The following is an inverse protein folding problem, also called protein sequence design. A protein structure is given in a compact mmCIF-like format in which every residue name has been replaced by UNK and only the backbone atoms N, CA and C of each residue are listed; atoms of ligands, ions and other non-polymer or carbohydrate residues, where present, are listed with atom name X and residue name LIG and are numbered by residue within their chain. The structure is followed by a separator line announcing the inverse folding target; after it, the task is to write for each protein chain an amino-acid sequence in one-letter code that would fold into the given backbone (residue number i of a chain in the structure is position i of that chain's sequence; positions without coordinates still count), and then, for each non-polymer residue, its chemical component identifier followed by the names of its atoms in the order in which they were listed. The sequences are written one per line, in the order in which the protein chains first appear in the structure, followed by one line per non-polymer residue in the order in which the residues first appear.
data_IF_029544092260
#
_entry.id   IF_029544092260
#
_cell.length_a   1.000
_cell.length_b   1.000
_cell.length_c   1.000
_cell.angle_alpha   90.00
_cell.angle_beta   90.00
_cell.angle_gamma   90.00
#
_symmetry.space_group_name_H-M   'P 1'
#
loop_
_entity.id
_entity.type
_entity.pdbx_description
1 polymer ?
#
# COMPACT_ATOMS: atom_id res chain seq x y z
N UNK A 1 -33.07 -1.55 0.06
CA UNK A 1 -33.95 -2.72 -0.87
C UNK A 1 -33.88 -4.46 -0.49
N UNK A 2 -34.52 -4.82 -0.43
CA UNK A 2 -34.14 -6.73 -0.04
C UNK A 2 -33.96 -7.33 -1.41
N UNK A 3 -33.10 -8.26 -0.78
CA UNK A 3 -32.64 -8.77 -2.28
C UNK A 3 -33.10 -9.74 -3.48
N UNK A 4 -33.25 -9.17 -4.60
CA UNK A 4 -33.73 -9.27 -5.43
C UNK A 4 -32.70 -10.25 -6.40
N UNK A 5 -33.56 -11.17 -7.15
CA UNK A 5 -32.67 -12.44 -8.40
C UNK A 5 -31.74 -11.29 -9.26
N UNK A 6 -32.42 -10.25 -9.42
CA UNK A 6 -31.49 -9.06 -10.36
C UNK A 6 -30.22 -8.60 -9.81
N UNK A 7 -30.54 -8.19 -8.53
CA UNK A 7 -29.18 -7.87 -7.41
C UNK A 7 -28.68 -8.60 -7.09
N UNK A 8 -28.63 -10.06 -7.35
CA UNK A 8 -27.66 -11.55 -6.69
C UNK A 8 -27.33 -11.99 -8.30
N UNK A 9 -28.03 -11.76 -9.43
CA UNK A 9 -27.05 -11.74 -10.15
C UNK A 9 -26.43 -10.62 -10.55
N UNK A 10 -26.48 -9.22 -10.74
CA UNK A 10 -25.81 -8.24 -10.89
C UNK A 10 -24.14 -8.27 -9.77
N UNK A 11 -24.32 -9.13 -8.73
CA UNK A 11 -23.20 -9.05 -7.70
C UNK A 11 -22.16 -10.19 -8.42
N UNK A 12 -22.87 -11.23 -8.73
CA UNK A 12 -22.42 -12.29 -9.27
C UNK A 12 -21.48 -12.19 -10.76
N UNK A 13 -22.01 -10.84 -11.51
CA UNK A 13 -21.38 -10.75 -12.68
C UNK A 13 -20.36 -9.15 -12.72
N UNK A 14 -20.53 -8.70 -10.97
CA UNK A 14 -19.10 -7.87 -10.69
C UNK A 14 -18.14 -8.77 -10.16
N UNK A 15 -18.18 -9.79 -9.22
CA UNK A 15 -16.97 -10.72 -8.95
C UNK A 15 -16.47 -11.52 -9.92
N UNK A 16 -17.45 -11.79 -10.90
CA UNK A 16 -16.87 -12.28 -12.00
C UNK A 16 -15.95 -11.89 -12.87
N UNK A 17 -16.07 -10.31 -13.21
CA UNK A 17 -15.05 -9.77 -13.64
C UNK A 17 -14.75 -8.87 -13.36
N UNK A 18 -14.74 -9.05 -11.68
CA UNK A 18 -13.18 -8.71 -11.23
C UNK A 18 -12.38 -9.87 -10.71
N UNK A 19 -12.45 -11.25 -11.02
CA UNK A 19 -11.65 -12.31 -10.75
C UNK A 19 -10.98 -12.66 -11.85
N UNK A 20 -12.25 -12.64 -12.75
CA UNK A 20 -11.46 -13.10 -14.54
C UNK A 20 -10.79 -12.51 -15.12
N UNK A 21 -10.85 -10.83 -15.05
CA UNK A 21 -10.60 -9.91 -15.79
C UNK A 21 -9.51 -8.78 -14.99
N UNK A 22 -10.04 -8.39 -14.25
CA UNK A 22 -9.56 -7.06 -13.61
C UNK A 22 -8.11 -7.68 -12.42
N UNK A 23 -8.84 -8.78 -11.61
CA UNK A 23 -7.33 -9.09 -11.24
C UNK A 23 -5.93 -10.25 -11.30
N UNK A 24 -6.14 -10.94 -12.86
CA UNK A 24 -4.94 -11.14 -13.92
C UNK A 24 -5.15 -9.98 -14.48
N UNK A 25 -5.23 -8.92 -14.88
CA UNK A 25 -5.22 -7.61 -15.66
C UNK A 25 -3.88 -7.07 -14.55
N UNK A 26 -4.56 -6.27 -13.14
CA UNK A 26 -3.77 -6.17 -12.36
C UNK A 26 -2.59 -6.36 -12.02
N UNK A 27 -2.42 -7.82 -11.77
CA UNK A 27 -1.43 -8.73 -10.85
C UNK A 27 -0.52 -9.25 -12.09
N UNK A 28 -0.79 -9.38 -13.44
CA UNK A 28 -0.10 -10.34 -14.20
C UNK A 28 0.21 -8.99 -15.83
N UNK A 29 -1.04 -8.37 -15.98
CA UNK A 29 0.02 -7.82 -16.66
C UNK A 29 -0.01 -6.26 -16.33
N UNK A 30 -0.02 -5.20 -15.13
CA UNK A 30 -0.05 -3.98 -14.85
C UNK A 30 1.20 -3.98 -13.84
N UNK A 31 1.58 -5.40 -13.37
CA UNK A 31 2.47 -5.67 -12.08
C UNK A 31 3.74 -6.67 -12.73
N UNK A 32 4.64 -7.04 -12.30
CA UNK A 32 5.33 -8.37 -11.94
C UNK A 32 4.64 -9.25 -10.38
N UNK A 33 3.58 -9.54 -10.95
CA UNK A 33 3.08 -11.04 -10.26
C UNK A 33 2.60 -11.80 -10.57
N UNK A 34 2.31 -13.23 -10.20
CA UNK A 34 1.81 -14.07 -10.05
C UNK A 34 0.23 -14.25 -9.58
N UNK A 35 -0.95 -14.80 -10.45
CA UNK A 35 -2.05 -14.72 -9.35
C UNK A 35 -1.96 -16.14 -9.68
N UNK A 36 -1.99 -16.94 -8.20
CA UNK A 36 -2.52 -18.31 -8.00
C UNK A 36 -4.11 -18.79 -7.76
N UNK A 37 -4.63 -17.51 -7.17
CA UNK A 37 -6.05 -17.83 -7.13
C UNK A 37 -7.13 -16.66 -6.63
N UNK A 38 -8.11 -16.59 -7.55
CA UNK A 38 -9.43 -15.43 -7.84
C UNK A 38 -10.29 -16.15 -7.70
N UNK A 39 -11.58 -15.83 -6.33
CA UNK A 39 -12.23 -16.41 -6.22
C UNK A 39 -14.02 -15.77 -6.22
N UNK A 40 -13.80 -14.41 -6.82
CA UNK A 40 -14.94 -13.44 -6.62
C UNK A 40 -14.41 -12.38 -5.87
N UNK A 41 -14.66 -12.41 -3.94
CA UNK A 41 -14.01 -11.29 -3.37
C UNK A 41 -12.52 -11.95 -2.50
N UNK A 42 -12.37 -13.27 -2.38
CA UNK A 42 -11.23 -13.81 -2.29
C UNK A 42 -10.38 -13.56 -2.89
N UNK A 43 -8.95 -13.54 -2.77
CA UNK A 43 -7.45 -13.27 -4.05
C UNK A 43 -6.83 -13.43 -3.28
N UNK A 44 -5.59 -14.93 -3.71
CA UNK A 44 -4.06 -15.02 -3.92
C UNK A 44 -3.03 -14.56 -4.93
N UNK A 45 -1.69 -14.16 -4.43
CA UNK A 45 -0.96 -13.79 -5.37
C UNK A 45 0.12 -13.56 -5.07
N UNK A 46 1.03 -13.49 -5.64
CA UNK A 46 2.97 -13.68 -5.39
C UNK A 46 2.90 -12.30 -6.33
N UNK A 47 4.44 -11.63 -5.74
CA UNK A 47 4.55 -10.10 -6.53
C UNK A 47 6.09 -9.71 -6.18
N UNK A 48 6.21 -9.57 -6.88
CA UNK A 48 7.37 -8.24 -7.08
C UNK A 48 7.41 -7.12 -5.72
N UNK A 49 8.44 -7.29 -4.46
CA UNK A 49 8.35 -6.23 -3.79
C UNK A 49 8.59 -4.94 -3.82
N UNK A 50 8.62 -4.82 -4.69
CA UNK A 50 8.34 -2.79 -5.52
C UNK A 50 7.17 -3.10 -6.09
N UNK A 51 6.19 -3.66 -6.64
CA UNK A 51 4.80 -3.57 -7.62
C UNK A 51 4.00 -4.18 -6.10
N UNK A 52 4.11 -4.83 -4.85
CA UNK A 52 3.33 -5.26 -4.19
C UNK A 52 2.44 -4.09 -3.43
N UNK A 53 2.84 -2.84 -3.13
CA UNK A 53 2.22 -1.54 -2.95
C UNK A 53 1.09 -1.10 -3.57
N UNK A 54 1.65 -1.15 -4.77
CA UNK A 54 0.87 -0.41 -5.65
C UNK A 54 -0.21 -1.20 -6.36
N UNK A 55 -0.20 -2.48 -6.37
CA UNK A 55 -0.41 -4.16 -6.60
C UNK A 55 -1.54 -3.85 -5.69
N UNK A 56 -1.36 -4.15 -4.77
CA UNK A 56 -2.58 -3.92 -3.79
C UNK A 56 -3.37 -2.78 -3.69
N UNK A 57 -3.12 -1.64 -3.72
CA UNK A 57 -3.90 -0.80 -3.61
C UNK A 57 -4.99 -0.92 -4.61
N UNK A 58 -4.73 -0.85 -6.12
CA UNK A 58 -5.29 -1.21 -7.59
C UNK A 58 -6.13 -2.34 -7.61
N UNK A 59 -5.84 -2.99 -7.07
CA UNK A 59 -6.44 -4.61 -6.19
C UNK A 59 -7.82 -3.64 -5.78
N UNK A 60 -7.61 -3.12 -4.74
CA UNK A 60 -8.44 -2.90 -4.23
C UNK A 60 -9.69 -1.64 -4.17
N UNK A 61 -8.74 -0.68 -5.77
CA UNK A 61 -9.77 0.45 -6.21
C UNK A 61 -10.45 -0.23 -7.05
N UNK A 62 -9.77 -1.20 -8.26
CA UNK A 62 -10.67 -2.55 -9.19
C UNK A 62 -12.11 -2.77 -8.40
N UNK A 63 -11.66 -3.28 -7.16
CA UNK A 63 -12.52 -4.31 -6.54
C UNK A 63 -13.76 -3.57 -6.69
N UNK A 64 -14.08 -2.30 -6.06
CA UNK A 64 -14.78 -1.59 -6.02
C UNK A 64 -15.34 -0.13 -6.75
N UNK A 65 -14.43 -0.23 -8.06
CA UNK A 65 -14.37 0.55 -9.75
C UNK A 65 -14.47 2.28 -8.45
N UNK A 66 -13.41 2.67 -7.87
CA UNK A 66 -12.74 3.73 -7.59
C UNK A 66 -11.66 4.34 -8.48
N UNK A 67 -11.63 5.43 -8.40
CA UNK A 67 -10.32 6.11 -8.85
C UNK A 67 -8.80 5.58 -8.44
N UNK A 68 -7.80 5.25 -8.62
CA UNK A 68 -6.56 5.38 -8.29
C UNK A 68 -5.63 6.42 -7.62
N UNK A 69 -5.55 6.82 -6.69
CA UNK A 69 -3.91 7.79 -6.24
C UNK A 69 -3.63 8.34 -7.52
N UNK A 70 -2.92 9.06 -7.72
CA UNK A 70 -2.59 9.71 -9.45
C UNK A 70 -1.00 8.83 -9.26
N UNK A 71 -0.33 8.63 -8.43
CA UNK A 71 1.04 7.53 -8.21
C UNK A 71 0.64 6.21 -8.88
N UNK A 72 -0.46 5.91 -8.66
CA UNK A 72 -0.61 4.05 -9.09
C UNK A 72 -2.10 4.33 -10.17
N UNK A 73 -2.26 5.32 -11.13
CA UNK A 73 -2.92 5.50 -12.45
C UNK A 73 -2.63 4.27 -13.31
N UNK A 74 -3.19 3.37 -13.24
CA UNK A 74 -3.22 2.47 -14.49
C UNK A 74 -3.12 3.47 -15.94
N UNK A 75 -2.38 2.91 -16.55
CA UNK A 75 -1.89 3.10 -18.57
C UNK A 75 -3.72 3.10 -18.87
N UNK A 76 -3.50 3.61 -20.10
CA UNK A 76 -4.51 3.76 -21.02
C UNK A 76 -5.69 2.15 -21.11
N UNK A 77 -5.16 1.44 -20.60
CA UNK A 77 -5.97 -0.02 -20.91
C UNK A 77 -6.48 -0.51 -19.65
N UNK A 78 -6.86 0.24 -18.52
CA UNK A 78 -7.57 -0.03 -17.32
C UNK A 78 -8.20 1.51 -16.85
N UNK A 79 -9.19 2.09 -16.82
CA UNK A 79 -9.73 3.16 -16.32
C UNK A 79 -10.97 2.37 -15.43
N UNK A 80 -10.65 3.17 -13.82
CA UNK A 80 -11.73 2.64 -12.55
C UNK A 80 -11.86 4.22 -12.30
N UNK A 81 -13.60 4.23 -12.09
CA UNK A 81 -14.26 5.09 -11.81
C UNK A 81 -15.74 4.90 -11.90
N UNK A 82 -16.69 5.72 -10.82
CA UNK A 82 -17.94 5.78 -10.54
C UNK A 82 -18.38 4.67 -10.45
N UNK A 83 -17.80 3.40 -9.94
CA UNK A 83 -18.38 2.08 -9.94
C UNK A 83 -18.05 0.68 -10.73
N UNK A 84 -17.12 1.48 -12.02
CA UNK A 84 -16.91 0.47 -13.29
C UNK A 84 -15.85 0.24 -13.64
N UNK A 85 -15.57 -0.22 -14.18
CA UNK A 85 -14.12 -0.32 -15.04
C UNK A 85 -14.09 -0.42 -16.47
N UNK A 86 -13.53 0.49 -17.20
CA UNK A 86 -13.17 0.04 -18.40
C UNK A 86 -12.05 -0.67 -18.91
N UNK A 87 -11.97 -2.02 -19.41
CA UNK A 87 -10.65 -2.46 -20.11
C UNK A 87 -10.55 -2.68 -21.23
N UNK A 88 -9.23 -2.54 -21.58
CA UNK A 88 -8.85 -3.05 -22.84
C UNK A 88 -8.30 -1.57 -23.92
N UNK A 89 -7.98 -1.83 -25.29
CA UNK A 89 -7.76 -0.40 -25.60
C UNK A 89 -8.40 -0.31 -27.17
N UNK A 90 -8.66 0.67 -27.64
CA UNK A 90 -9.57 0.94 -29.01
C UNK A 90 -10.45 0.40 -28.57
N UNK A 91 -11.02 -0.40 -29.92
CA UNK A 91 -12.12 -0.81 -30.50
C UNK A 91 -12.61 -2.05 -29.39
N UNK A 92 -11.67 -2.80 -28.76
CA UNK A 92 -11.80 -3.68 -27.93
C UNK A 92 -12.22 -3.44 -26.28
N UNK A 93 -12.36 -2.46 -25.47
CA UNK A 93 -12.73 -1.67 -25.09
C UNK A 93 -14.07 -2.20 -24.37
N UNK A 94 -13.75 -2.89 -23.05
CA UNK A 94 -15.00 -3.23 -22.71
C UNK A 94 -15.58 -2.55 -20.78
N UNK A 95 -16.51 -2.07 -21.18
CA UNK A 95 -16.86 -1.96 -19.34
C UNK A 95 -17.55 -3.02 -18.77
N UNK A 96 -17.11 -3.08 -17.17
CA UNK A 96 -17.08 -3.97 -16.55
C UNK A 96 -17.63 -2.99 -15.14
N UNK A 97 -18.83 -4.31 -14.47
CA UNK A 97 -19.16 -3.25 -13.41
C UNK A 97 -18.89 -3.80 -12.00
N UNK A 98 -17.78 -3.07 -11.15
CA UNK A 98 -17.57 -3.09 -10.08
C UNK A 98 -18.19 -3.80 -8.98
N UNK A 99 -18.12 -3.59 -8.08
CA UNK A 99 -18.51 -4.31 -6.73
C UNK A 99 -19.81 -3.10 -5.96
N UNK A 100 -19.03 -1.63 -6.57
CA UNK A 100 -19.08 -0.71 -6.14
C UNK A 100 -18.81 0.29 -5.07
N UNK A 101 -18.64 1.61 -5.06
CA UNK A 101 -18.08 2.67 -4.00
C UNK A 101 -18.06 2.20 -2.64
N UNK A 102 -19.59 1.48 -1.94
CA UNK A 102 -19.46 0.63 -0.76
C UNK A 102 -18.81 -0.23 -0.38
N UNK A 103 -18.88 -1.19 -1.70
CA UNK A 103 -17.87 -2.48 -0.97
C UNK A 103 -16.62 -2.01 -1.36
N UNK A 104 -15.58 -2.99 -0.19
CA UNK A 104 -14.44 -2.86 0.39
C UNK A 104 -13.69 -4.42 0.35
N UNK A 105 -12.49 -4.50 0.42
CA UNK A 105 -11.82 -5.77 0.86
C UNK A 105 -10.71 -5.41 2.13
N UNK A 106 -10.01 -6.24 2.58
CA UNK A 106 -9.33 -6.31 4.02
C UNK A 106 -8.17 -6.89 2.90
N UNK A 107 -6.95 -6.74 3.27
CA UNK A 107 -5.52 -7.78 2.65
C UNK A 107 -4.54 -7.71 3.56
N UNK A 108 -4.34 -9.03 3.53
CA UNK A 108 -2.74 -9.47 4.49
C UNK A 108 -1.61 -9.06 2.94
N UNK A 109 -0.64 -8.59 3.61
CA UNK A 109 1.01 -9.04 2.64
C UNK A 109 1.82 -9.45 3.41
N UNK A 110 2.86 -10.07 3.28
CA UNK A 110 3.88 -11.00 3.68
C UNK A 110 4.99 -10.79 2.95
N UNK A 111 6.03 -10.21 3.08
CA UNK A 111 7.22 -9.60 2.83
C UNK A 111 8.10 -10.96 3.70
N UNK A 112 8.82 -11.65 2.95
CA UNK A 112 9.21 -12.72 3.70
C UNK A 112 10.34 -13.08 2.46
N UNK A 113 11.82 -14.05 3.03
CA UNK A 113 12.85 -14.50 2.52
C UNK A 113 12.31 -15.65 1.16
N UNK A 114 13.05 -15.81 0.44
CA UNK A 114 12.63 -16.88 -0.38
C UNK A 114 12.87 -17.89 0.02
N UNK A 115 14.00 -18.63 1.37
CA UNK A 115 13.74 -19.80 2.14
C UNK A 115 12.95 -19.97 2.93
N UNK A 116 12.21 -19.08 3.17
CA UNK A 116 11.39 -19.34 4.55
C UNK A 116 10.29 -20.42 3.99
N UNK A 117 10.46 -21.13 4.76
CA UNK A 117 8.91 -22.11 4.80
C UNK A 117 7.75 -21.72 4.49
N UNK A 118 7.07 -22.05 3.05
CA UNK A 118 5.82 -21.34 2.29
C UNK A 118 4.96 -21.48 3.48
N UNK A 119 4.66 -22.67 4.18
CA UNK A 119 3.67 -22.84 5.33
C UNK A 119 3.41 -21.93 6.59
N UNK A 120 4.25 -21.40 6.68
CA UNK A 120 4.79 -20.29 7.56
C UNK A 120 4.47 -19.17 7.08
N UNK A 121 5.10 -18.85 6.05
CA UNK A 121 4.58 -17.37 4.80
C UNK A 121 3.06 -17.87 4.85
N UNK A 122 2.52 -18.48 4.92
CA UNK A 122 0.86 -18.77 4.12
C UNK A 122 0.25 -18.42 5.77
N UNK A 123 0.31 -19.04 6.78
CA UNK A 123 -0.15 -19.00 8.05
C UNK A 123 0.15 -17.64 8.48
N UNK A 124 1.15 -16.58 8.35
CA UNK A 124 1.34 -15.52 8.60
C UNK A 124 0.39 -14.54 7.61
N UNK A 125 0.09 -14.89 6.42
CA UNK A 125 -0.46 -14.18 5.17
C UNK A 125 -1.77 -13.84 6.31
N UNK A 126 -2.31 -15.51 6.57
CA UNK A 126 -3.91 -15.53 6.95
C UNK A 126 -3.99 -14.19 8.78
N UNK A 127 -2.55 -14.61 9.11
CA UNK A 127 -2.96 -13.93 10.24
C UNK A 127 -2.99 -12.31 10.16
N UNK A 128 -2.10 -11.95 8.92
CA UNK A 128 -2.29 -10.24 8.32
C UNK A 128 -3.67 -9.79 7.59
N UNK A 129 -4.08 -10.76 6.96
CA UNK A 129 -5.37 -10.50 6.61
C UNK A 129 -6.63 -10.91 7.87
N UNK A 130 -6.36 -10.99 8.87
CA UNK A 130 -7.16 -11.27 9.52
C UNK A 130 -7.05 -9.75 10.94
N UNK A 131 -5.42 -9.56 11.02
CA UNK A 131 -5.14 -8.59 11.75
C UNK A 131 -5.73 -6.98 10.65
N UNK A 132 -5.58 -7.01 9.65
CA UNK A 132 -6.36 -6.28 8.81
C UNK A 132 -8.04 -6.21 9.09
N UNK A 133 -8.60 -6.84 9.24
CA UNK A 133 -10.16 -6.91 9.44
C UNK A 133 -10.64 -7.07 10.87
N UNK A 134 -9.79 -7.03 11.80
CA UNK A 134 -9.48 -7.20 13.20
C UNK A 134 -9.46 -5.53 13.96
N UNK A 135 -7.89 -5.67 13.70
CA UNK A 135 -7.33 -4.70 14.47
C UNK A 135 -7.57 -3.13 13.37
N UNK A 136 -7.46 -3.65 12.24
CA UNK A 136 -7.50 -2.45 11.57
C UNK A 136 -8.96 -2.10 11.22
N UNK A 137 -9.82 -2.87 12.06
CA UNK A 137 -11.51 -2.34 11.53
C UNK A 137 -12.01 -2.44 10.36
N UNK A 138 -11.64 -3.39 9.47
CA UNK A 138 -11.82 -3.69 7.89
C UNK A 138 -11.51 -2.57 7.38
N UNK A 139 -11.86 -2.77 5.87
CA UNK A 139 -11.49 -1.63 4.63
C UNK A 139 -10.16 -0.80 4.71
N UNK A 140 -8.89 -2.13 5.27
CA UNK A 140 -7.83 -2.10 6.02
C UNK A 140 -6.91 -3.11 4.91
N UNK A 141 -5.15 -2.37 5.49
CA UNK A 141 -4.36 -3.23 4.82
C UNK A 141 -3.41 -3.86 6.10
N UNK A 142 -2.81 -4.87 6.25
CA UNK A 142 -1.97 -5.47 7.26
C UNK A 142 -0.71 -5.86 6.62
N UNK A 143 0.37 -5.29 6.85
CA UNK A 143 1.92 -5.72 5.83
C UNK A 143 2.65 -6.34 7.55
N UNK A 144 3.29 -7.62 7.15
CA UNK A 144 4.07 -8.93 7.92
C UNK A 144 5.44 -8.70 6.98
N UNK A 145 6.64 -7.70 7.93
CA UNK A 145 7.71 -8.09 7.29
C UNK A 145 8.29 -9.10 8.06
N UNK A 146 9.00 -10.58 7.67
CA UNK A 146 9.91 -11.42 8.30
C UNK A 146 11.25 -11.23 8.10
N UNK A 147 11.75 -10.79 8.87
CA UNK A 147 13.40 -10.51 8.86
C UNK A 147 14.07 -11.39 8.81
N UNK A 148 15.24 -11.38 8.01
CA UNK A 148 16.28 -13.07 7.92
C UNK A 148 16.26 -13.54 9.48
N UNK A 149 16.68 -12.09 10.35
CA UNK A 149 17.14 -12.32 11.50
C UNK A 149 16.21 -12.33 12.93
N UNK A 150 15.10 -13.09 12.16
CA UNK A 150 14.40 -13.74 13.43
C UNK A 150 13.00 -13.12 13.53
N UNK A 151 13.33 -11.31 13.53
CA UNK A 151 12.71 -10.62 13.82
C UNK A 151 11.13 -10.46 12.99
N UNK A 152 10.06 -9.73 13.45
CA UNK A 152 9.28 -9.52 12.44
C UNK A 152 8.13 -8.30 13.15
N UNK A 153 7.91 -7.70 11.89
CA UNK A 153 7.03 -6.26 12.26
C UNK A 153 6.03 -6.19 11.51
N UNK A 154 5.15 -5.97 12.25
CA UNK A 154 3.89 -5.65 11.44
C UNK A 154 3.29 -3.90 11.41
N UNK A 155 2.59 -3.57 10.40
CA UNK A 155 2.27 -2.58 9.80
C UNK A 155 1.08 -2.47 9.26
N UNK A 156 -0.23 -2.10 10.00
CA UNK A 156 -1.67 -2.30 9.74
C UNK A 156 -2.32 -0.84 9.12
N UNK A 157 -2.80 -0.53 8.77
CA UNK A 157 -3.31 0.85 8.32
C UNK A 157 -4.68 0.80 7.59
N UNK A 158 -5.98 1.29 8.22
CA UNK A 158 -7.16 1.86 6.66
C UNK A 158 -6.50 1.92 5.38
N UNK A 159 -7.36 1.67 4.30
CA UNK A 159 -6.42 2.36 3.03
C UNK A 159 -6.83 3.70 3.02
N UNK A 160 -7.66 4.32 3.43
CA UNK A 160 -8.04 6.09 3.22
C UNK A 160 -8.25 5.98 2.11
N UNK A 161 -8.96 5.50 1.05
CA UNK A 161 -9.77 5.35 -0.06
C UNK A 161 -11.30 5.47 0.01
N UNK A 162 -11.88 5.35 0.73
CA UNK A 162 -13.33 5.52 0.79
C UNK A 162 -13.58 7.36 0.54
N UNK A 163 -14.21 7.66 -0.41
CA UNK A 163 -14.83 8.98 -0.20
C UNK A 163 -16.73 8.52 0.68
N UNK A 164 -16.76 9.38 1.52
CA UNK A 164 -18.25 9.20 2.09
C UNK A 164 -18.97 9.84 0.62
N UNK A 165 -20.83 9.91 0.54
CA UNK A 165 -21.14 10.00 -0.54
C UNK A 165 -21.69 12.02 -0.02
N UNK A 166 -21.25 12.52 -0.92
CA UNK A 166 -22.32 14.14 -0.59
C UNK A 166 -20.55 15.06 0.29
N UNK A 167 -19.53 14.23 0.12
CA UNK A 167 -18.36 15.49 -0.14
C UNK A 167 -17.66 15.41 -1.23
N UNK A 168 -17.53 17.22 -2.20
CA UNK A 168 -16.07 17.14 -3.01
C UNK A 168 -15.04 17.51 -2.14
N UNK A 169 -14.43 16.32 -1.47
CA UNK A 169 -12.97 16.16 -0.60
C UNK A 169 -11.96 15.89 -1.54
N UNK A 170 -10.71 16.98 -1.63
CA UNK A 170 -10.25 16.58 -2.61
C UNK A 170 -9.42 15.34 -2.41
N UNK A 171 -8.70 14.65 -3.66
CA UNK A 171 -8.12 13.17 -3.27
C UNK A 171 -7.06 13.66 -2.13
N UNK A 172 -7.52 12.67 -0.73
CA UNK A 172 -6.32 12.26 0.07
C UNK A 172 -5.40 11.00 -0.56
N UNK A 173 -4.22 11.72 -0.10
CA UNK A 173 -3.25 10.62 -0.71
C UNK A 173 -3.50 8.99 0.50
N UNK A 174 -3.96 7.99 0.02
CA UNK A 174 -3.67 6.48 0.81
C UNK A 174 -2.85 6.40 1.89
N UNK A 175 -2.85 5.57 2.45
CA UNK A 175 -1.97 5.15 3.45
C UNK A 175 -0.66 4.51 2.87
N UNK A 176 -1.07 3.51 1.86
CA UNK A 176 -0.05 3.14 0.68
C UNK A 176 0.74 3.88 -0.37
N UNK A 177 -0.06 5.01 -0.41
CA UNK A 177 1.13 6.43 -0.98
C UNK A 177 1.64 7.11 -0.32
N UNK A 178 1.48 7.26 1.10
CA UNK A 178 2.49 7.92 1.61
C UNK A 178 3.57 6.79 1.70
N UNK A 179 3.17 5.52 2.17
CA UNK A 179 4.51 4.20 2.22
C UNK A 179 5.32 4.68 0.85
N UNK A 180 4.91 4.51 0.00
CA UNK A 180 5.83 4.19 -1.70
C UNK A 180 6.66 5.97 -1.78
N UNK A 181 5.84 6.79 -1.14
CA UNK A 181 6.43 8.51 -1.18
C UNK A 181 7.68 7.73 -0.46
N UNK A 182 7.33 7.37 1.34
CA UNK A 182 8.53 7.47 2.21
C UNK A 182 9.68 6.47 1.25
N UNK A 183 9.05 5.40 0.60
CA UNK A 183 10.14 3.82 0.18
C UNK A 183 10.91 5.25 -0.87
N UNK A 184 10.45 6.05 -1.75
CA UNK A 184 10.97 6.62 -2.98
C UNK A 184 11.91 7.49 -2.04
N UNK A 185 11.06 8.56 -1.31
CA UNK A 185 12.40 9.54 -0.33
C UNK A 185 13.55 8.58 -0.12
N UNK A 186 13.45 7.76 0.52
CA UNK A 186 14.57 6.66 1.05
C UNK A 186 15.27 5.87 0.56
N UNK A 187 14.89 6.02 -0.83
CA UNK A 187 15.72 5.62 -2.21
C UNK A 187 16.84 6.05 -2.68
N UNK A 188 15.95 7.66 -2.74
CA UNK A 188 16.27 8.92 -3.66
C UNK A 188 17.08 10.22 -3.24
N UNK A 189 15.91 10.17 -2.36
CA UNK A 189 16.36 11.73 -1.46
C UNK A 189 17.05 11.79 -0.26
N UNK A 190 16.62 10.90 0.55
CA UNK A 190 17.32 10.55 1.88
C UNK A 190 18.56 10.03 1.94
N UNK A 191 19.36 10.15 2.77
CA UNK A 191 20.50 8.77 3.21
C UNK A 191 20.29 7.90 4.17
N UNK A 192 20.82 6.69 4.32
CA UNK A 192 20.63 5.61 4.93
C UNK A 192 20.58 6.01 6.65
N UNK A 193 20.76 6.95 7.05
CA UNK A 193 20.99 6.81 8.54
C UNK A 193 20.30 7.36 8.86
N UNK A 194 18.74 8.08 8.12
CA UNK A 194 17.42 8.65 8.15
C UNK A 194 16.89 8.07 9.28
N UNK A 195 17.03 6.25 8.63
CA UNK A 195 15.52 5.87 9.91
C UNK A 195 16.30 5.31 10.45
N UNK A 196 17.45 4.92 10.67
CA UNK A 196 17.98 4.60 12.32
C UNK A 196 17.91 5.95 13.11
N UNK A 197 18.17 6.78 12.58
CA UNK A 197 18.05 8.24 13.90
C UNK A 197 16.76 8.06 13.98
N UNK A 198 15.95 7.75 13.07
CA UNK A 198 14.17 8.34 13.28
C UNK A 198 13.59 7.10 14.29
N UNK A 199 14.82 5.73 14.56
CA UNK A 199 13.93 4.62 15.03
C UNK A 199 14.52 4.76 16.16
N UNK A 200 15.93 5.64 16.55
CA UNK A 200 16.76 5.95 17.72
C UNK A 200 15.90 6.74 18.84
N UNK A 201 15.06 7.93 18.15
CA UNK A 201 14.55 8.97 18.95
C UNK A 201 13.07 8.55 19.19
N UNK A 202 12.67 7.69 18.56
CA UNK A 202 11.55 6.86 18.96
C UNK A 202 11.37 6.04 20.29
N UNK A 203 12.47 5.34 19.70
CA UNK A 203 12.70 4.57 21.01
C UNK A 203 12.90 5.06 22.73
N UNK A 204 13.54 6.36 22.44
CA UNK A 204 14.13 7.54 23.87
C UNK A 204 12.53 8.02 24.10
N UNK A 205 11.25 7.95 23.10
CA UNK A 205 10.19 8.75 23.45
C UNK A 205 9.58 7.62 24.18
N UNK A 206 9.40 6.73 23.78
CA UNK A 206 8.90 5.56 24.32
C UNK A 206 9.10 5.12 25.69
N UNK A 207 10.60 4.99 26.05
CA UNK A 207 11.36 4.83 27.08
C UNK A 207 10.88 6.04 28.39
N UNK A 208 10.37 7.15 27.88
CA UNK A 208 10.29 8.38 28.48
C UNK A 208 8.47 8.30 28.72
N UNK A 209 7.76 7.61 28.29
CA UNK A 209 6.32 7.49 28.32
C UNK A 209 6.21 8.29 27.97
N UNK A 210 6.44 9.31 26.71
CA UNK A 210 5.97 10.29 25.63
C UNK A 210 5.25 9.84 24.85
N UNK A 211 4.83 8.53 24.23
CA UNK A 211 4.42 7.75 22.85
C UNK A 211 2.88 8.29 22.81
N UNK A 212 2.23 8.24 23.94
CA UNK A 212 0.73 8.88 23.79
C UNK A 212 0.87 10.14 23.68
N UNK A 213 1.84 10.47 23.94
CA UNK A 213 1.52 12.77 24.14
C UNK A 213 2.46 13.36 23.15
N UNK A 214 3.08 12.33 22.32
CA UNK A 214 3.84 12.81 21.12
C UNK A 214 2.66 13.81 19.92
N UNK A 215 2.68 15.53 20.41
CA UNK A 215 2.12 16.46 19.69
C UNK A 215 2.49 16.33 18.18
N UNK A 216 1.11 16.75 17.37
CA UNK A 216 1.40 16.97 15.62
C UNK A 216 2.53 17.85 15.62
N UNK A 217 2.40 18.37 15.97
CA UNK A 217 3.46 19.89 15.80
C UNK A 217 4.96 19.71 16.11
N UNK A 218 5.23 18.82 16.86
CA UNK A 218 6.70 18.44 17.60
C UNK A 218 7.06 17.28 16.34
N UNK A 219 6.41 16.22 16.30
CA UNK A 219 6.60 15.19 15.22
C UNK A 219 6.91 15.75 14.31
N UNK A 220 6.56 16.74 13.59
CA UNK A 220 6.56 17.63 12.50
C UNK A 220 7.52 17.96 12.53
N UNK A 221 7.79 18.54 13.49
CA UNK A 221 9.00 19.70 13.27
C UNK A 221 10.07 18.58 13.36
N UNK A 222 10.40 17.84 14.19
CA UNK A 222 11.07 16.42 14.64
C UNK A 222 11.62 15.91 13.47
N UNK A 223 10.49 15.21 12.59
CA UNK A 223 10.47 14.50 11.18
C UNK A 223 11.11 15.59 9.90
N UNK A 224 10.63 16.71 9.91
CA UNK A 224 11.45 17.75 8.70
C UNK A 224 12.65 18.43 9.24
N UNK A 225 13.11 18.55 10.25
CA UNK A 225 14.47 18.37 10.86
C UNK A 225 15.22 17.50 10.23
N UNK A 226 15.09 16.25 10.77
CA UNK A 226 15.32 14.98 10.56
C UNK A 226 15.85 14.56 8.80
N UNK A 227 14.42 14.87 8.28
CA UNK A 227 14.90 14.91 6.60
C UNK A 227 15.28 15.62 6.09
N UNK A 228 15.98 16.91 6.36
CA UNK A 228 16.56 17.99 6.07
C UNK A 228 17.91 18.02 6.23
N UNK A 229 18.22 17.51 7.57
CA UNK A 229 19.24 17.20 8.14
C UNK A 229 20.49 15.76 7.11
N UNK A 230 19.61 14.91 7.02
CA UNK A 230 19.81 13.90 6.19
C UNK A 230 19.22 13.68 4.71
N UNK A 231 19.24 15.04 4.06
CA UNK A 231 19.03 14.95 2.71
C UNK A 231 20.18 14.77 1.93
N UNK A 232 20.02 14.11 0.44
CA UNK A 232 21.16 14.13 -0.48
C UNK A 232 21.04 15.55 -1.02
N UNK A 233 22.39 15.75 -1.51
CA UNK A 233 22.54 17.29 -2.28
C UNK A 233 21.31 17.35 -3.81
N UNK A 234 20.73 18.38 -3.71
CA UNK A 234 19.85 18.56 -5.05
C UNK A 234 18.34 17.80 -4.25
N UNK A 235 18.53 17.15 -3.61
CA UNK A 235 16.68 16.71 -2.81
C UNK A 235 15.88 18.47 -2.78
N UNK A 236 14.43 17.42 -3.03
CA UNK A 236 13.30 18.74 -3.31
C UNK A 236 13.02 18.45 -1.89
N UNK A 237 13.73 20.19 -1.04
CA UNK A 237 13.35 20.29 0.33
C UNK A 237 11.84 20.42 0.39
N UNK A 238 10.79 21.03 -0.06
CA UNK A 238 9.32 21.30 -0.13
C UNK A 238 8.37 19.75 -0.44
N UNK A 239 9.20 18.99 -1.71
CA UNK A 239 8.36 17.43 -1.46
C UNK A 239 8.89 16.67 -0.01
N UNK A 240 10.05 16.77 0.64
CA UNK A 240 10.79 15.94 1.94
C UNK A 240 9.38 16.74 2.69
N UNK A 241 9.41 18.13 3.27
CA UNK A 241 8.66 19.34 3.78
C UNK A 241 7.12 18.38 3.65
N UNK A 242 6.51 18.35 2.57
CA UNK A 242 5.18 17.82 2.61
C UNK A 242 4.62 16.29 2.74
N UNK A 243 6.04 15.09 2.50
CA UNK A 243 6.30 13.79 3.18
C UNK A 243 6.33 13.89 4.21
N UNK A 244 6.82 14.38 5.25
CA UNK A 244 6.79 14.64 6.49
C UNK A 244 5.46 14.93 6.77
N UNK A 245 4.48 16.31 6.42
CA UNK A 245 3.07 16.45 6.54
C UNK A 245 2.38 15.48 6.66
N UNK A 246 2.21 14.84 5.45
CA UNK A 246 1.58 13.98 5.19
C UNK A 246 1.88 12.53 6.45
N UNK A 247 2.91 12.24 6.52
CA UNK A 247 3.43 11.16 7.56
C UNK A 247 2.70 11.10 9.18
N UNK A 248 2.96 12.82 9.30
CA UNK A 248 2.07 12.74 10.61
C UNK A 248 0.28 12.84 10.62
N UNK A 249 0.20 13.48 10.08
CA UNK A 249 -1.42 13.30 9.66
C UNK A 249 -1.89 11.90 9.12
N UNK A 250 -1.24 10.78 8.97
CA UNK A 250 -1.34 9.51 9.09
C UNK A 250 -1.79 8.90 10.05
N UNK A 251 -0.19 8.71 10.71
CA UNK A 251 -0.34 8.51 12.05
C UNK A 251 -0.99 8.99 13.72
N UNK A 252 -1.52 10.45 13.16
CA UNK A 252 -2.14 10.90 13.69
C UNK A 252 -4.03 10.85 13.82
N UNK A 253 -4.48 10.36 12.48
CA UNK A 253 -5.47 9.92 11.93
C UNK A 253 -5.84 8.96 13.01
N UNK A 254 -6.81 8.98 13.62
CA UNK A 254 -7.38 8.02 14.56
C UNK A 254 -8.20 6.68 13.72
N UNK A 255 -8.74 7.49 12.70
CA UNK A 255 -9.50 6.75 11.45
C UNK A 255 -8.95 5.76 10.94
N UNK A 256 -7.80 6.06 10.46
CA UNK A 256 -6.69 5.21 9.31
C UNK A 256 -5.57 4.24 10.39
N UNK A 257 -5.75 4.13 11.71
CA UNK A 257 -4.42 4.15 12.77
C UNK A 257 -5.42 2.77 13.13
N UNK A 258 -4.83 1.13 13.54
CA UNK A 258 -5.30 0.14 14.22
C UNK A 258 -6.04 0.28 15.16
N UNK A 259 -7.08 0.17 15.79
CA UNK A 259 -7.62 0.06 17.19
C UNK A 259 -6.31 -0.38 18.54
N UNK A 260 -6.09 0.50 18.97
CA UNK A 260 -5.34 -0.18 20.57
C UNK A 260 -3.66 0.66 20.02
N UNK A 261 -3.21 1.14 19.03
CA UNK A 261 -2.08 1.33 17.98
C UNK A 261 -1.84 3.17 18.25
N UNK A 262 -0.48 3.36 19.28
CA UNK A 262 -0.40 4.97 19.28
C UNK A 262 0.59 5.27 18.35
N UNK A 263 0.45 6.56 18.14
CA UNK A 263 1.28 7.18 16.64
C UNK A 263 2.74 6.96 16.83
N UNK A 264 3.69 6.72 17.58
CA UNK A 264 5.14 5.94 17.91
C UNK A 264 5.00 4.59 16.97
N UNK A 265 4.19 3.68 17.53
CA UNK A 265 4.05 2.62 17.08
C UNK A 265 4.20 2.67 15.77
N UNK A 266 2.57 2.77 14.75
CA UNK A 266 2.43 3.07 13.79
C UNK A 266 3.95 3.56 12.86
N UNK A 267 4.03 5.04 13.25
CA UNK A 267 5.81 5.56 12.60
C UNK A 267 6.52 4.70 12.49
N UNK A 268 6.91 3.97 13.55
CA UNK A 268 8.10 2.65 13.83
C UNK A 268 7.80 1.98 12.73
N UNK A 269 6.79 1.15 12.47
CA UNK A 269 6.15 -0.18 11.76
C UNK A 269 6.53 0.60 10.38
N UNK A 270 5.84 1.62 9.49
CA UNK A 270 5.79 2.61 8.68
C UNK A 270 7.36 2.78 8.24
N UNK A 271 8.28 3.21 8.83
CA UNK A 271 9.49 3.52 8.46
C UNK A 271 10.12 2.16 8.61
N UNK A 272 9.98 1.37 9.28
CA UNK A 272 10.99 -0.16 9.35
C UNK A 272 10.50 -0.96 7.90
N UNK A 273 8.85 -0.76 7.28
CA UNK A 273 8.33 -1.65 6.10
C UNK A 273 9.22 -0.18 4.91
N UNK A 274 9.30 0.82 4.65
CA UNK A 274 9.64 1.14 4.13
C UNK A 274 11.26 1.58 3.54
N UNK A 275 11.64 1.61 5.22
CA UNK A 275 13.70 1.01 4.24
C UNK A 275 13.79 -0.13 4.11
N UNK A 276 12.95 -1.00 4.52
CA UNK A 276 13.34 -2.59 3.87
C UNK A 276 12.84 -2.72 2.98
N UNK A 277 11.86 -2.21 2.05
CA UNK A 277 11.65 -1.70 0.43
C UNK A 277 12.29 -0.70 -0.20
N UNK A 278 13.03 0.25 0.17
CA UNK A 278 13.97 1.01 -0.16
C UNK A 278 15.35 0.49 -0.37
N UNK A 279 16.18 -0.47 0.34
CA UNK A 279 17.11 -1.15 0.57
C UNK A 279 17.14 -2.29 -0.68
N UNK A 280 15.86 -3.15 -0.91
CA UNK A 280 15.56 -4.56 -1.70
C UNK A 280 16.17 -3.69 -3.31
N UNK A 281 15.63 -2.56 -3.71
CA UNK A 281 15.84 -2.22 -4.80
C UNK A 281 16.85 -1.32 -5.46
N UNK A 282 17.56 -0.76 -4.22
CA UNK A 282 18.88 -0.34 -4.74
C UNK A 282 20.03 -1.31 -5.41
N UNK A 283 19.48 -3.05 -5.06
CA UNK A 283 20.64 -3.96 -4.70
C UNK A 283 20.35 -4.21 -6.39
N UNK A 284 19.49 -3.96 -7.18
CA UNK A 284 19.25 -4.11 -8.42
C UNK A 284 19.94 -3.33 -10.24
N UNK A 285 20.51 -2.13 -9.20
CA UNK A 285 20.82 -1.65 -10.18
C UNK A 285 22.33 -2.09 -11.09
N UNK A 286 22.72 -3.32 -10.72
CA UNK A 286 23.61 -4.06 -11.21
C UNK A 286 23.45 -5.09 -12.59
N UNK A 287 22.44 -4.85 -12.87
CA UNK A 287 21.36 -5.72 -13.99
C UNK A 287 21.62 -5.07 -15.15
N UNK A 288 21.32 -3.56 -15.14
CA UNK A 288 21.06 -2.84 -16.34
C UNK A 288 21.72 -2.78 -17.44
N UNK A 289 22.88 -3.73 -17.55
CA UNK A 289 23.48 -4.09 -18.55
C UNK A 289 23.29 -4.89 -19.84
N UNK A 290 22.31 -5.55 -19.42
CA UNK A 290 21.78 -6.81 -20.26
C UNK A 290 20.72 -6.40 -20.60
N UNK A 291 19.72 -5.68 -21.01
CA UNK A 291 18.31 -5.03 -21.44
C UNK A 291 18.57 -4.59 -22.89
N UNK A 292 19.31 -4.48 -23.44
CA UNK A 292 19.62 -3.61 -24.65
C UNK A 292 19.70 -4.28 -26.15
N UNK A 293 20.27 -6.03 -25.92
CA UNK A 293 20.15 -6.78 -26.79
C UNK A 293 18.90 -7.40 -27.55
N UNK A 294 17.89 -7.13 -26.60
CA UNK A 294 16.78 -7.69 -27.19
C UNK A 294 15.76 -6.68 -28.26
N UNK A 295 15.83 -5.94 -28.39
CA UNK A 295 15.07 -5.35 -29.03
C UNK A 295 15.32 -5.16 -30.93
N UNK A 296 16.39 -5.95 -31.32
CA UNK A 296 15.91 -6.39 -32.62
C UNK A 296 16.05 -7.45 -33.31
N UNK A 297 15.24 -8.44 -33.09
CA UNK A 297 14.68 -9.50 -34.10
C UNK A 297 13.46 -10.07 -33.89
#
# INVERSE_FOLDING_TARGET
PPPSRAGHAAISRALNGFALELAPRVVESLHLGKLLYAGGDDLLAMAAVDDVLSMAELLRCAYSGIEPPGDVAPGGDLQLGGGHALVGRGDRRRLLRAMGRRASGSCGIVIAHHTAPLAVVLRELRAAERRAKEAGGRDAVSIALIKRAGGMTHWTTRWGLRCEAGEAEEPRPSALAIARALRDALRAALTRQTTYHILQWLEGIEEAGGAESLVPGLLRALLVRQFLRHRVPGADEAKLRGLADRIVDLVHDASLRPCGTGPVAQLRALFTVAEFLARESRGGAHGERGSERRRSA
#
